data_IF_714697283154
#
_entry.id   IF_714697283154
#
_cell.length_a   1.000
_cell.length_b   1.000
_cell.length_c   1.000
_cell.angle_alpha   90.00
_cell.angle_beta   90.00
_cell.angle_gamma   90.00
#
_symmetry.space_group_name_H-M   'P 1'
#
loop_
_entity.id
_entity.type
_entity.pdbx_description
1 polymer ?
#
# COMPACT_ATOMS: atom_id res chain seq x y z
N UNK A 1 20.89 15.81 -7.26
CA UNK A 1 19.72 17.13 -7.04
C UNK A 1 18.59 16.61 -6.32
N UNK A 2 17.33 16.82 -5.89
CA UNK A 2 16.55 16.26 -5.71
C UNK A 2 15.44 15.52 -6.57
N UNK A 3 14.66 14.42 -6.19
CA UNK A 3 13.87 14.28 -7.38
C UNK A 3 13.00 14.81 -7.41
N UNK A 4 12.40 15.30 -8.92
CA UNK A 4 11.32 15.99 -9.08
C UNK A 4 9.88 15.33 -10.12
N UNK A 5 9.08 14.81 -9.04
CA UNK A 5 7.63 14.36 -9.66
C UNK A 5 6.48 15.11 -10.13
N UNK A 6 5.99 15.11 -11.57
CA UNK A 6 5.12 16.01 -12.06
C UNK A 6 4.13 15.39 -11.85
N UNK A 7 3.15 15.81 -11.38
CA UNK A 7 1.58 15.31 -10.80
C UNK A 7 0.27 16.20 -12.73
N UNK A 8 -0.38 15.19 -13.17
CA UNK A 8 -1.23 15.29 -14.21
C UNK A 8 -2.50 15.09 -14.01
N UNK A 9 -2.55 13.56 -12.79
CA UNK A 9 -3.70 12.92 -12.66
C UNK A 9 -4.12 11.62 -13.76
N UNK A 10 -2.82 11.39 -14.67
CA UNK A 10 -3.29 10.60 -15.42
C UNK A 10 -1.99 9.63 -15.59
N UNK A 11 -0.45 10.07 -14.68
CA UNK A 11 0.80 9.65 -15.34
C UNK A 11 0.94 9.03 -14.16
N UNK A 12 1.02 9.47 -12.73
CA UNK A 12 1.44 8.89 -11.95
C UNK A 12 2.12 7.32 -11.70
N UNK A 13 3.07 6.41 -11.57
CA UNK A 13 3.62 5.27 -11.20
C UNK A 13 3.19 4.84 -9.73
N UNK A 14 3.68 3.48 -9.26
CA UNK A 14 3.50 3.08 -8.19
C UNK A 14 5.15 3.25 -7.81
N UNK A 15 6.00 3.52 -8.53
CA UNK A 15 6.95 3.82 -7.88
C UNK A 15 7.25 5.08 -7.40
N UNK A 16 6.69 6.02 -8.30
CA UNK A 16 6.72 7.36 -8.10
C UNK A 16 6.45 7.63 -6.57
N UNK A 17 5.05 6.86 -6.06
CA UNK A 17 4.11 6.85 -5.41
C UNK A 17 5.15 6.17 -3.92
N UNK A 18 5.76 5.26 -3.80
CA UNK A 18 6.77 5.14 -3.18
C UNK A 18 8.06 5.88 -2.95
N UNK A 19 8.54 6.32 -4.15
CA UNK A 19 9.43 7.19 -4.05
C UNK A 19 9.18 8.74 -3.09
N UNK A 20 8.22 9.33 -3.30
CA UNK A 20 7.73 10.30 -2.41
C UNK A 20 7.46 10.51 -1.15
N UNK A 21 6.70 9.00 -0.93
CA UNK A 21 6.29 8.00 0.29
C UNK A 21 7.88 7.99 1.68
N UNK A 22 8.79 7.70 0.57
CA UNK A 22 9.83 7.45 1.38
C UNK A 22 11.14 8.36 1.49
N UNK A 23 11.13 8.90 0.31
CA UNK A 23 12.35 9.69 -0.07
C UNK A 23 11.91 11.42 0.54
N UNK A 24 11.71 12.13 1.87
CA UNK A 24 11.15 13.50 1.81
C UNK A 24 11.68 14.84 1.22
N UNK A 25 13.20 14.09 0.63
CA UNK A 25 13.64 15.30 -0.24
C UNK A 25 13.14 15.20 -1.76
N UNK A 26 12.30 14.16 -2.13
CA UNK A 26 11.50 14.45 -3.22
C UNK A 26 10.46 15.32 -3.43
N UNK A 27 11.06 16.36 -4.21
CA UNK A 27 9.85 17.11 -4.75
C UNK A 27 8.31 16.89 -5.39
N UNK A 28 6.97 17.43 -5.59
CA UNK A 28 6.42 17.28 -6.23
C UNK A 28 5.63 18.58 -6.81
N UNK A 29 5.11 18.66 -8.09
CA UNK A 29 4.56 20.02 -8.67
C UNK A 29 3.36 19.48 -9.90
N UNK A 30 2.97 20.18 -10.11
CA UNK A 30 1.82 20.11 -11.15
C UNK A 30 2.87 20.03 -12.77
N UNK A 31 2.34 19.21 -13.09
CA UNK A 31 2.79 19.32 -14.98
C UNK A 31 2.28 20.24 -15.46
N UNK A 32 2.85 20.87 -16.55
CA UNK A 32 2.38 22.34 -17.40
C UNK A 32 1.26 21.65 -17.93
N UNK A 33 -0.04 22.45 -18.10
CA UNK A 33 -1.34 22.53 -18.59
C UNK A 33 -2.35 21.81 -17.37
N UNK A 34 -2.05 21.87 -16.20
CA UNK A 34 -2.79 21.02 -15.01
C UNK A 34 -3.87 22.02 -14.49
N UNK A 35 -3.06 23.41 -14.32
CA UNK A 35 -3.67 23.94 -13.41
C UNK A 35 -4.96 25.14 -14.17
N UNK A 36 -4.56 24.75 -15.29
CA UNK A 36 -5.61 25.15 -17.02
C UNK A 36 -6.57 24.67 -16.52
N UNK A 37 -6.76 23.07 -16.72
CA UNK A 37 -7.88 22.31 -16.86
C UNK A 37 -8.31 21.94 -15.61
N UNK A 38 -8.09 22.01 -14.44
CA UNK A 38 -8.34 22.33 -12.81
C UNK A 38 -9.30 23.89 -12.84
N UNK A 39 -8.78 25.15 -13.48
CA UNK A 39 -9.49 26.12 -13.51
C UNK A 39 -10.85 26.02 -14.05
N UNK A 40 -10.89 25.33 -15.66
CA UNK A 40 -12.03 25.08 -16.43
C UNK A 40 -13.26 24.31 -15.78
N UNK A 41 -13.05 23.57 -14.66
CA UNK A 41 -13.56 22.49 -14.00
C UNK A 41 -14.27 23.88 -12.69
N UNK A 42 -13.39 24.38 -12.02
CA UNK A 42 -14.25 25.03 -11.05
C UNK A 42 -14.95 26.61 -11.59
N UNK A 43 -14.90 26.76 -12.65
CA UNK A 43 -15.36 27.82 -13.37
C UNK A 43 -17.38 27.34 -13.44
N UNK A 44 -17.01 26.25 -13.77
CA UNK A 44 -18.61 24.75 -14.25
C UNK A 44 -19.43 25.69 -12.84
N UNK A 45 -18.33 25.36 -11.11
CA UNK A 45 -19.05 25.35 -9.90
C UNK A 45 -19.46 27.18 -9.93
N UNK A 46 -18.43 27.57 -10.19
CA UNK A 46 -18.95 29.00 -10.18
C UNK A 46 -19.79 29.81 -10.80
N UNK A 47 -19.88 29.51 -11.93
CA UNK A 47 -21.57 29.55 -12.92
C UNK A 47 -22.47 29.00 -12.10
N UNK A 48 -22.59 28.04 -11.98
CA UNK A 48 -23.58 27.13 -11.26
C UNK A 48 -24.29 27.50 -10.27
N UNK A 49 -23.35 28.16 -9.00
CA UNK A 49 -23.19 29.62 -7.98
C UNK A 49 -24.02 30.53 -8.26
N UNK A 50 -23.50 31.21 -9.17
CA UNK A 50 -23.70 32.23 -10.07
C UNK A 50 -25.37 32.53 -10.59
N UNK A 51 -26.03 31.50 -11.12
CA UNK A 51 -26.98 30.77 -11.59
C UNK A 51 -28.39 30.42 -10.42
N UNK A 52 -27.59 30.12 -9.03
CA UNK A 52 -28.17 29.88 -8.27
C UNK A 52 -29.18 28.20 -8.44
N UNK A 53 -28.01 27.24 -8.86
CA UNK A 53 -28.25 25.63 -9.34
C UNK A 53 -28.38 25.56 -8.11
N UNK A 54 -29.04 24.53 -7.94
CA UNK A 54 -29.18 23.66 -7.29
C UNK A 54 -28.11 22.07 -7.45
N UNK A 55 -27.18 21.95 -6.40
CA UNK A 55 -25.88 21.12 -7.07
C UNK A 55 -25.66 19.88 -5.83
N UNK A 56 -25.98 19.13 -5.64
CA UNK A 56 -25.54 17.96 -4.60
C UNK A 56 -24.00 18.56 -4.64
N UNK A 57 -23.96 19.05 -3.12
CA UNK A 57 -22.46 18.84 -2.52
C UNK A 57 -21.92 20.33 -2.77
N UNK A 58 -22.73 21.00 -3.42
CA UNK A 58 -22.08 22.34 -4.14
C UNK A 58 -22.61 23.50 -3.44
N UNK A 59 -24.71 23.26 -3.31
CA UNK A 59 -25.67 24.03 -3.00
C UNK A 59 -26.45 23.55 -1.73
N UNK A 60 -26.40 22.08 -1.73
CA UNK A 60 -26.85 21.48 -0.76
C UNK A 60 -26.17 20.71 0.31
N UNK A 61 -26.77 20.28 1.31
CA UNK A 61 -26.09 19.25 2.40
C UNK A 61 -25.51 18.19 1.81
N UNK A 62 -25.47 16.99 2.45
CA UNK A 62 -24.64 16.02 2.13
C UNK A 62 -25.40 14.79 2.65
N UNK A 63 -25.37 13.32 2.43
CA UNK A 63 -26.05 12.31 2.02
C UNK A 63 -27.48 12.09 2.80
N UNK A 64 -27.74 12.54 3.41
CA UNK A 64 -29.32 12.60 3.89
C UNK A 64 -30.45 13.83 3.84
N UNK A 65 -29.62 14.76 3.75
CA UNK A 65 -29.39 16.48 3.45
C UNK A 65 -28.90 16.40 1.86
N UNK A 66 -29.30 15.89 1.41
CA UNK A 66 -29.04 16.04 -0.26
C UNK A 66 -30.18 16.88 -1.05
N UNK A 67 -31.61 17.10 -0.16
CA UNK A 67 -32.18 17.98 -0.81
C UNK A 67 -32.48 19.32 0.06
N UNK A 68 -31.71 19.35 1.11
CA UNK A 68 -31.63 21.04 2.06
C UNK A 68 -30.65 21.58 1.08
N UNK A 69 -31.28 23.05 0.28
CA UNK A 69 -30.86 24.10 -0.14
C UNK A 69 -30.19 24.95 1.52
N UNK A 70 -28.51 25.42 0.88
CA UNK A 70 -27.75 25.95 2.00
C UNK A 70 -27.75 27.56 1.07
N UNK A 71 -28.03 28.35 2.07
CA UNK A 71 -27.52 29.49 2.03
C UNK A 71 -26.44 29.97 1.29
N UNK A 72 -26.20 30.78 0.30
CA UNK A 72 -24.74 31.71 -0.25
C UNK A 72 -23.80 31.81 0.43
N UNK A 73 -24.22 32.68 1.41
CA UNK A 73 -23.67 33.19 2.25
C UNK A 73 -22.88 32.29 3.40
N UNK A 74 -23.64 30.84 3.59
CA UNK A 74 -23.46 29.91 4.66
C UNK A 74 -22.52 28.84 3.74
N UNK A 75 -21.94 28.96 2.68
CA UNK A 75 -21.26 27.30 1.77
C UNK A 75 -20.00 27.61 2.17
N UNK A 76 -18.97 28.41 2.74
CA UNK A 76 -18.06 28.45 3.11
C UNK A 76 -18.01 27.76 5.12
N UNK A 77 -18.95 28.12 5.97
CA UNK A 77 -19.43 27.36 6.62
C UNK A 77 -19.73 25.84 6.77
N UNK A 78 -20.59 25.75 5.79
CA UNK A 78 -21.06 23.79 5.25
C UNK A 78 -19.48 23.70 4.68
N UNK A 79 -18.44 24.15 4.52
CA UNK A 79 -17.42 23.18 3.89
C UNK A 79 -16.28 22.48 4.74
N UNK A 80 -16.15 24.11 5.80
CA UNK A 80 -15.67 23.41 7.11
C UNK A 80 -16.36 22.42 8.07
N UNK A 81 -17.88 22.29 8.29
CA UNK A 81 -18.31 21.95 9.06
C UNK A 81 -18.31 20.12 8.94
N UNK A 82 -18.68 20.56 7.55
CA UNK A 82 -17.88 18.67 6.75
C UNK A 82 -17.04 17.96 7.31
N UNK A 83 -15.88 19.20 7.01
CA UNK A 83 -14.71 18.26 7.38
C UNK A 83 -14.66 17.84 8.95
N UNK A 84 -15.12 19.16 9.76
CA UNK A 84 -14.95 18.88 11.26
C UNK A 84 -15.37 17.34 11.61
N UNK A 85 -17.03 17.57 11.18
CA UNK A 85 -17.82 16.33 11.42
C UNK A 85 -17.53 14.81 10.65
N UNK A 86 -16.32 14.77 9.76
CA UNK A 86 -15.75 13.49 9.18
C UNK A 86 -14.48 13.15 9.83
N UNK A 87 -13.71 14.38 10.90
CA UNK A 87 -12.61 14.00 11.33
C UNK A 87 -12.94 13.11 12.44
N UNK A 88 -13.28 12.09 12.48
CA UNK A 88 -13.45 11.26 13.79
C UNK A 88 -13.04 9.75 13.74
N UNK A 89 -11.53 9.62 12.86
CA UNK A 89 -10.51 8.52 12.88
C UNK A 89 -10.19 8.17 14.67
N UNK A 90 -9.49 7.22 15.01
CA UNK A 90 -9.00 6.57 15.62
C UNK A 90 -7.85 5.82 15.73
N UNK A 91 -7.60 5.41 16.69
CA UNK A 91 -6.04 4.57 17.02
C UNK A 91 -5.07 5.81 16.97
N UNK A 92 -4.00 4.23 16.51
CA UNK A 92 -2.23 5.45 16.74
C UNK A 92 -2.47 5.98 15.16
N UNK A 93 -0.92 6.80 14.69
CA UNK A 93 -1.21 7.85 14.03
C UNK A 93 -0.53 6.62 12.61
N UNK A 94 -1.05 6.95 11.63
CA UNK A 94 -0.61 6.69 9.99
C UNK A 94 0.69 6.69 10.18
N UNK A 95 1.09 6.04 9.44
CA UNK A 95 3.33 5.96 9.72
C UNK A 95 3.11 7.57 8.03
N UNK A 96 4.54 8.27 8.68
CA UNK A 96 4.75 8.98 7.50
C UNK A 96 5.03 8.77 6.05
N UNK A 97 5.32 7.59 6.05
CA UNK A 97 5.11 7.03 4.46
C UNK A 97 3.47 7.13 4.08
N UNK A 98 2.48 6.55 4.48
CA UNK A 98 1.79 6.72 4.65
C UNK A 98 0.75 7.78 4.21
N UNK A 99 1.02 8.25 5.32
CA UNK A 99 0.62 10.09 5.05
C UNK A 99 1.00 10.79 4.08
N UNK A 100 2.17 10.12 3.31
CA UNK A 100 3.43 11.24 2.10
C UNK A 100 2.23 10.19 1.14
N UNK A 101 2.42 9.53 0.69
CA UNK A 101 1.66 8.52 -0.29
C UNK A 101 -0.05 9.13 -0.10
N UNK A 102 -0.62 9.01 0.77
CA UNK A 102 -2.08 9.39 0.82
C UNK A 102 -2.38 11.30 0.44
N UNK A 103 -1.32 12.16 0.78
CA UNK A 103 -1.38 13.47 0.37
C UNK A 103 -1.00 13.41 -1.14
N UNK A 104 -0.12 12.78 -1.59
CA UNK A 104 0.24 12.53 -3.09
C UNK A 104 -0.86 12.13 -3.87
N UNK A 105 -1.33 10.88 -3.49
CA UNK A 105 -2.66 10.66 -4.85
C UNK A 105 -3.43 11.44 -4.42
N UNK A 106 -3.69 12.09 -3.46
CA UNK A 106 -5.15 13.08 -3.12
C UNK A 106 -4.89 14.10 -4.40
N UNK A 107 -3.70 14.96 -4.06
CA UNK A 107 -3.75 15.75 -4.79
C UNK A 107 -3.42 15.53 -6.44
N UNK A 108 -2.88 14.44 -6.72
CA UNK A 108 -2.96 13.23 -7.87
C UNK A 108 -4.53 13.72 -8.91
N UNK A 109 -5.29 13.51 -7.87
CA UNK A 109 -6.29 12.74 -8.10
C UNK A 109 -7.66 14.20 -8.69
N UNK A 110 -6.76 15.15 -7.83
CA UNK A 110 -7.44 16.69 -8.03
C UNK A 110 -6.89 17.07 -8.65
N UNK A 111 -5.93 16.85 -9.22
CA UNK A 111 -5.14 17.55 -10.35
C UNK A 111 -5.29 17.18 -11.79
N UNK A 112 -6.00 16.34 -11.41
CA UNK A 112 -6.98 15.37 -13.00
C UNK A 112 -8.15 16.37 -13.39
N UNK A 113 -8.57 17.34 -12.58
CA UNK A 113 -9.71 18.47 -13.04
C UNK A 113 -11.17 17.98 -12.89
N UNK A 114 -11.51 16.94 -12.76
CA UNK A 114 -12.96 16.92 -12.51
C UNK A 114 -13.59 17.40 -10.92
N UNK A 115 -12.72 17.76 -9.84
CA UNK A 115 -13.16 18.13 -9.08
C UNK A 115 -14.22 19.42 -8.28
N UNK A 116 -13.34 20.71 -9.31
CA UNK A 116 -14.06 21.70 -9.27
C UNK A 116 -13.60 22.75 -8.22
N UNK A 117 -12.42 22.06 -8.00
CA UNK A 117 -11.54 22.61 -6.50
C UNK A 117 -10.56 23.51 -7.27
N UNK A 118 -10.58 24.89 -6.60
CA UNK A 118 -9.45 26.07 -7.07
C UNK A 118 -7.80 25.12 -7.32
N UNK A 119 -7.33 25.36 -8.03
CA UNK A 119 -5.92 25.57 -8.23
C UNK A 119 -5.01 25.49 -6.69
N UNK A 120 -5.18 26.87 -6.54
CA UNK A 120 -4.97 26.84 -5.08
C UNK A 120 -4.56 26.24 -3.91
N UNK A 121 -5.55 25.35 -3.84
CA UNK A 121 -6.19 24.64 -2.29
C UNK A 121 -5.24 23.78 -2.81
N UNK A 122 -4.56 22.52 -4.22
CA UNK A 122 -4.37 21.54 -4.46
C UNK A 122 -2.38 22.00 -4.32
N UNK A 123 -2.38 23.13 -4.76
CA UNK A 123 -0.91 24.06 -4.44
C UNK A 123 -0.65 24.27 -3.16
N UNK A 124 -1.27 24.29 -2.15
CA UNK A 124 -0.96 24.20 -0.69
C UNK A 124 -1.03 23.04 -0.17
N UNK A 125 -1.41 21.93 -0.91
CA UNK A 125 -1.01 20.49 -0.33
C UNK A 125 0.10 19.57 -1.08
N UNK A 126 0.25 20.55 -2.11
CA UNK A 126 1.81 20.08 -2.50
C UNK A 126 2.54 20.81 -1.49
N UNK A 127 2.62 22.19 -1.17
CA UNK A 127 3.53 23.12 -0.58
C UNK A 127 3.69 22.02 0.62
N UNK A 128 3.19 21.90 1.81
CA UNK A 128 2.85 20.81 2.92
C UNK A 128 3.43 19.40 2.76
N UNK A 129 3.18 19.23 1.43
CA UNK A 129 4.25 17.81 1.19
C UNK A 129 5.52 18.20 1.21
N UNK A 130 6.06 19.05 0.43
CA UNK A 130 7.42 19.33 0.21
C UNK A 130 8.15 19.80 1.17
N UNK A 131 7.30 20.53 2.01
CA UNK A 131 7.65 21.51 3.53
C UNK A 131 7.75 20.44 4.47
N UNK A 132 7.37 19.37 4.19
CA UNK A 132 7.41 18.35 5.22
C UNK A 132 6.41 18.48 6.56
N UNK A 133 5.06 19.00 6.30
CA UNK A 133 4.15 19.13 6.96
C UNK A 133 3.38 17.66 6.57
N UNK A 134 3.23 17.04 7.33
CA UNK A 134 2.66 15.76 7.67
C UNK A 134 1.37 15.82 8.68
N UNK A 135 0.24 15.57 8.14
CA UNK A 135 -1.23 15.92 8.95
C UNK A 135 -1.09 14.10 9.91
N UNK A 136 -1.49 14.40 10.76
CA UNK A 136 -1.56 13.36 11.86
C UNK A 136 -3.13 12.85 11.88
N UNK A 137 -3.09 11.47 11.36
CA UNK A 137 -4.48 11.25 10.57
C UNK A 137 -4.20 9.69 11.69
N UNK A 138 -5.34 9.10 11.95
CA UNK A 138 -5.28 8.15 12.68
C UNK A 138 -5.76 6.87 11.68
N UNK A 139 -5.06 5.56 12.04
CA UNK A 139 -5.26 4.29 11.53
C UNK A 139 -6.77 3.77 10.93
N UNK A 140 -7.63 3.79 12.22
CA UNK A 140 -9.05 3.58 12.07
C UNK A 140 -9.40 4.70 11.28
N UNK A 141 -10.83 4.25 10.62
CA UNK A 141 -11.70 5.38 10.26
C UNK A 141 -12.46 5.22 8.72
N UNK A 142 -11.51 4.63 7.82
CA UNK A 142 -12.10 4.66 6.51
C UNK A 142 -13.14 3.55 6.81
N UNK A 143 -14.31 3.26 6.10
CA UNK A 143 -15.08 2.54 6.09
C UNK A 143 -15.23 2.43 4.23
N UNK A 144 -14.70 3.10 3.42
CA UNK A 144 -14.35 2.59 1.76
C UNK A 144 -15.91 2.97 1.25
N UNK A 145 -17.20 2.36 1.35
CA UNK A 145 -17.98 2.52 0.69
C UNK A 145 -18.07 3.78 0.25
N UNK A 146 -18.03 4.85 1.29
CA UNK A 146 -18.36 6.42 0.79
C UNK A 146 -16.84 6.91 0.23
N UNK A 147 -15.97 6.40 0.44
CA UNK A 147 -14.29 6.36 0.35
C UNK A 147 -14.01 6.64 1.76
N UNK A 148 -12.79 7.05 1.73
CA UNK A 148 -11.68 7.39 3.11
C UNK A 148 -11.97 8.87 3.80
N UNK A 149 -13.56 9.03 3.98
CA UNK A 149 -13.84 10.22 4.59
C UNK A 149 -13.45 10.64 5.69
N UNK A 150 -13.12 9.76 6.43
CA UNK A 150 -12.43 10.17 8.29
C UNK A 150 -10.66 10.43 7.59
N UNK A 151 -10.09 9.90 7.18
CA UNK A 151 -8.62 10.04 7.19
C UNK A 151 -8.49 11.19 6.29
N UNK A 152 -9.01 11.43 5.29
CA UNK A 152 -9.48 12.60 4.18
C UNK A 152 -9.61 13.71 5.25
N UNK A 153 -10.37 13.90 5.99
CA UNK A 153 -10.76 14.59 6.64
C UNK A 153 -9.53 15.37 7.62
N UNK A 154 -9.33 14.35 8.18
CA UNK A 154 -8.19 15.33 9.25
C UNK A 154 -6.71 15.39 8.29
N UNK A 155 -6.31 14.89 7.01
CA UNK A 155 -5.84 15.48 6.16
C UNK A 155 -6.03 17.31 5.78
N UNK A 156 -7.31 17.06 5.66
CA UNK A 156 -7.97 18.61 5.04
C UNK A 156 -8.09 19.41 6.46
N UNK A 157 -8.21 19.27 7.27
CA UNK A 157 -8.28 19.83 8.88
C UNK A 157 -6.83 20.37 8.93
N UNK A 158 -5.98 19.97 8.71
CA UNK A 158 -4.21 20.85 8.79
C UNK A 158 -4.37 21.54 7.72
N UNK A 159 -4.91 21.19 6.37
CA UNK A 159 -4.57 22.28 5.26
C UNK A 159 -5.98 23.78 5.84
N UNK A 160 -6.57 23.66 6.79
CA UNK A 160 -7.55 24.97 6.85
C UNK A 160 -6.91 25.52 8.18
N UNK A 161 -5.68 25.22 8.57
CA UNK A 161 -5.10 25.51 10.19
C UNK A 161 -5.62 24.51 11.12
N UNK A 162 -6.71 23.96 11.20
CA UNK A 162 -7.28 22.92 12.57
C UNK A 162 -6.18 21.64 12.11
N UNK A 163 -6.83 20.59 13.16
CA UNK A 163 -6.15 19.45 13.79
C UNK A 163 -4.56 19.42 14.24
N UNK A 164 -3.81 18.60 13.99
CA UNK A 164 -2.41 18.36 14.52
C UNK A 164 -1.65 18.01 13.01
N UNK A 165 -0.53 18.19 12.95
CA UNK A 165 0.69 17.91 12.10
C UNK A 165 1.95 17.97 12.83
N UNK A 166 2.82 16.47 12.23
CA UNK A 166 4.48 16.50 12.27
C UNK A 166 4.74 17.27 12.03
N UNK A 167 5.92 18.62 11.92
CA UNK A 167 7.10 19.19 11.38
C UNK A 167 8.02 19.03 12.07
N UNK A 168 9.13 18.13 10.95
CA UNK A 168 10.62 18.23 11.90
C UNK A 168 10.89 17.38 13.20
N UNK A 169 9.80 16.14 13.10
CA UNK A 169 9.48 15.28 13.92
C UNK A 169 8.97 15.78 15.54
N UNK A 170 8.29 16.82 15.21
CA UNK A 170 7.48 17.45 16.50
C UNK A 170 5.89 17.87 16.03
N UNK A 171 4.89 17.26 16.93
CA UNK A 171 3.55 17.44 16.32
C UNK A 171 3.09 18.59 17.31
N UNK A 172 2.40 19.64 16.40
CA UNK A 172 2.15 20.79 16.34
C UNK A 172 0.56 20.74 16.22
N UNK A 173 -0.33 21.87 16.69
CA UNK A 173 -1.53 21.99 16.15
C UNK A 173 -1.40 22.61 14.64
N UNK A 174 -2.39 22.66 14.08
CA UNK A 174 -2.55 22.69 12.15
C UNK A 174 -2.16 23.80 11.88
N UNK A 175 -2.39 24.90 12.28
CA UNK A 175 -2.25 26.15 12.63
C UNK A 175 -0.72 26.95 12.95
N UNK A 176 0.04 26.11 13.48
CA UNK A 176 1.29 26.09 13.91
C UNK A 176 2.44 25.61 13.05
N UNK A 177 1.88 24.45 12.71
CA UNK A 177 2.73 23.50 11.82
C UNK A 177 3.05 24.03 10.31
N UNK A 178 1.69 24.74 9.80
CA UNK A 178 1.68 25.51 8.68
C UNK A 178 2.51 26.84 8.97
N UNK A 179 2.42 27.51 9.75
CA UNK A 179 3.07 28.77 9.90
C UNK A 179 4.85 28.38 9.98
N UNK A 180 5.26 27.29 10.95
CA UNK A 180 6.71 27.26 11.25
C UNK A 180 7.28 26.42 9.43
N UNK A 181 6.60 25.87 8.50
CA UNK A 181 6.83 25.64 7.24
C UNK A 181 6.47 27.22 6.47
N UNK A 182 6.18 28.13 6.77
CA UNK A 182 6.46 29.35 6.06
C UNK A 182 4.97 29.51 5.12
N UNK A 183 3.93 28.80 5.40
CA UNK A 183 2.67 28.10 4.95
C UNK A 183 1.39 28.90 5.65
N UNK A 184 0.46 29.21 4.70
CA UNK A 184 -0.72 29.93 4.96
C UNK A 184 -1.76 29.05 5.12
N UNK A 185 -2.66 29.16 6.22
CA UNK A 185 -4.20 27.97 5.45
C UNK A 185 -4.71 28.33 4.90
N UNK A 186 -5.55 27.72 4.60
CA UNK A 186 -7.02 27.78 2.89
C UNK A 186 -7.92 28.07 3.88
N UNK A 187 -8.75 29.00 3.15
CA UNK A 187 -10.38 29.21 3.36
C UNK A 187 -10.97 28.80 2.26
N UNK A 188 -11.53 27.37 2.40
CA UNK A 188 -12.60 27.45 1.75
C UNK A 188 -13.46 27.53 1.11
N UNK A 189 -13.70 27.05 -0.24
CA UNK A 189 -15.07 27.74 -0.83
C UNK A 189 -16.02 26.23 -1.17
N UNK A 190 -17.15 26.26 -1.80
CA UNK A 190 -18.25 26.20 -2.12
C UNK A 190 -17.58 24.34 -2.87
N UNK A 191 -18.01 23.49 -2.70
CA UNK A 191 -17.59 22.06 -3.18
C UNK A 191 -16.05 21.77 -3.00
N UNK A 192 -15.71 22.64 -2.28
CA UNK A 192 -13.95 22.33 -2.16
C UNK A 192 -13.67 21.30 -0.59
N UNK A 193 -14.58 21.47 0.49
CA UNK A 193 -14.22 20.79 1.09
C UNK A 193 -14.74 19.10 0.82
N UNK A 194 -16.42 18.68 0.50
CA UNK A 194 -16.36 17.61 -0.34
C UNK A 194 -15.48 17.19 -0.96
N UNK A 195 -14.40 17.90 -1.82
CA UNK A 195 -13.82 17.43 -3.23
C UNK A 195 -12.28 16.89 -1.80
N UNK A 196 -11.87 17.35 -0.91
CA UNK A 196 -11.03 17.45 0.01
C UNK A 196 -10.81 16.01 0.83
N UNK A 197 -12.37 15.52 1.24
CA UNK A 197 -12.48 14.26 1.98
C UNK A 197 -13.12 13.25 1.18
N UNK A 198 -13.65 13.05 -0.56
CA UNK A 198 -14.41 12.25 -0.86
C UNK A 198 -13.24 11.35 -1.71
N UNK A 199 -13.49 10.67 -1.62
CA UNK A 199 -11.98 9.63 -2.34
C UNK A 199 -11.16 8.69 -1.75
N UNK A 200 -10.90 7.70 -2.48
CA UNK A 200 -10.01 6.58 -2.40
C UNK A 200 -8.35 6.59 -1.87
N UNK A 201 -7.63 7.54 -1.43
CA UNK A 201 -6.50 7.88 -1.49
C UNK A 201 -5.62 7.69 -0.23
N UNK A 202 -6.33 7.35 1.14
CA UNK A 202 -5.76 6.62 2.24
C UNK A 202 -5.83 5.08 1.94
N UNK A 203 -6.74 4.45 1.30
CA UNK A 203 -6.63 2.66 0.93
C UNK A 203 -5.69 2.57 -0.22
N UNK A 204 -6.03 3.38 -1.53
CA UNK A 204 -5.00 3.02 -2.15
C UNK A 204 -3.33 3.49 -2.00
N UNK A 205 -2.89 4.55 -1.23
CA UNK A 205 -1.83 4.84 -0.74
C UNK A 205 -1.30 3.85 0.03
N UNK A 206 -1.52 3.54 0.69
CA UNK A 206 -1.36 2.27 1.88
C UNK A 206 -1.20 0.90 0.89
N UNK A 207 -2.23 0.64 0.10
CA UNK A 207 -1.81 -0.56 -0.41
C UNK A 207 -0.71 -0.77 -1.80
N UNK A 208 -0.48 0.56 -2.47
CA UNK A 208 0.36 0.85 -3.17
C UNK A 208 1.86 0.46 -2.48
N UNK A 209 2.32 0.79 -1.18
CA UNK A 209 3.02 0.94 -0.59
C UNK A 209 3.47 -0.91 -0.10
N UNK A 210 2.64 -1.15 0.28
CA UNK A 210 2.26 -2.94 0.79
C UNK A 210 2.03 -4.20 -0.87
N UNK A 211 1.89 -3.24 -1.71
CA UNK A 211 2.00 -3.94 -3.24
C UNK A 211 4.02 -3.94 -3.03
N UNK A 212 4.20 -2.86 -3.13
CA UNK A 212 5.73 -2.78 -2.96
C UNK A 212 6.56 -3.55 -2.14
N UNK A 213 6.24 -3.42 -0.55
CA UNK A 213 6.68 -4.69 0.24
C UNK A 213 6.51 -5.88 -0.33
N UNK A 214 5.39 -6.43 -0.93
CA UNK A 214 5.28 -7.81 -1.08
C UNK A 214 5.94 -7.91 -2.74
N UNK A 215 5.82 -7.17 -3.55
CA UNK A 215 6.80 -7.82 -4.52
C UNK A 215 8.89 -7.63 -4.31
N UNK A 216 9.27 -6.81 -2.75
CA UNK A 216 10.45 -7.86 -2.29
C UNK A 216 10.12 -8.69 -1.60
N UNK A 217 9.23 -9.10 -1.20
CA UNK A 217 8.94 -10.49 -0.02
C UNK A 217 8.74 -11.34 -1.02
N UNK A 218 8.20 -11.49 -2.54
CA UNK A 218 8.03 -12.82 -3.49
C UNK A 218 9.59 -12.60 -3.66
N UNK A 219 10.20 -11.52 -4.20
CA UNK A 219 12.43 -11.97 -4.67
C UNK A 219 12.59 -12.57 -3.74
N UNK A 220 12.84 -12.13 -2.09
CA UNK A 220 13.16 -12.88 -1.08
C UNK A 220 12.66 -13.92 -1.04
N UNK A 221 11.38 -14.29 -1.07
CA UNK A 221 11.44 -15.54 -0.95
C UNK A 221 11.64 -16.94 -1.95
N UNK A 222 12.14 -15.99 -3.26
CA UNK A 222 12.64 -17.18 -4.58
C UNK A 222 14.17 -17.35 -4.22
N UNK A 223 14.39 -16.09 -3.56
CA UNK A 223 16.58 -16.49 -3.25
C UNK A 223 16.33 -17.54 -1.84
N UNK A 224 15.50 -17.23 -1.07
CA UNK A 224 15.80 -18.11 0.09
C UNK A 224 15.32 -19.62 -0.29
N UNK A 225 14.38 -20.07 -1.15
CA UNK A 225 13.74 -21.01 -1.72
C UNK A 225 15.32 -21.87 -2.73
N UNK A 226 15.80 -20.81 -3.44
CA UNK A 226 17.06 -21.38 -4.03
C UNK A 226 18.02 -21.80 -2.98
N UNK A 227 18.56 -21.21 -1.89
CA UNK A 227 19.07 -21.65 -0.89
C UNK A 227 18.78 -23.31 -0.39
N UNK A 228 17.60 -23.27 0.00
CA UNK A 228 17.03 -24.30 0.64
C UNK A 228 16.81 -25.45 0.11
N UNK A 229 16.93 -25.12 -1.35
CA UNK A 229 16.99 -26.57 -2.38
C UNK A 229 18.79 -27.01 -2.55
N UNK A 230 19.41 -26.27 -2.48
CA UNK A 230 20.94 -26.14 -2.29
C UNK A 230 21.03 -27.13 -1.40
N UNK A 231 20.76 -26.39 -0.15
CA UNK A 231 20.80 -27.10 1.54
C UNK A 231 20.13 -28.48 1.31
N UNK A 232 19.68 -28.82 0.84
CA UNK A 232 18.84 -29.52 0.86
C UNK A 232 19.36 -30.58 -0.23
N UNK A 233 20.23 -30.36 -0.74
CA UNK A 233 20.97 -31.25 -1.92
C UNK A 233 19.84 -31.59 -3.24
N UNK A 234 18.84 -30.65 -3.48
CA UNK A 234 17.66 -30.80 -4.14
C UNK A 234 17.83 -30.73 -5.77
N UNK A 235 16.96 -30.75 -7.10
CA UNK A 235 17.32 -30.89 -8.50
C UNK A 235 16.63 -29.23 -8.98
N UNK A 236 16.95 -28.54 -9.78
CA UNK A 236 16.25 -27.77 -10.74
C UNK A 236 15.49 -28.13 -12.04
N UNK A 237 15.39 -29.03 -11.88
CA UNK A 237 15.14 -30.32 -12.76
C UNK A 237 13.18 -29.97 -13.14
N UNK A 238 12.73 -29.29 -11.65
CA UNK A 238 11.09 -28.98 -11.66
C UNK A 238 11.42 -27.94 -12.39
N UNK A 239 12.28 -26.92 -12.20
CA UNK A 239 11.89 -25.70 -12.68
C UNK A 239 12.24 -25.45 -14.59
N UNK A 240 12.42 -26.99 -15.30
CA UNK A 240 12.71 -26.69 -16.43
C UNK A 240 11.86 -26.08 -17.15
N UNK A 241 12.27 -25.08 -18.44
CA UNK A 241 11.50 -24.82 -19.85
C UNK A 241 10.04 -25.34 -20.23
N UNK A 242 10.34 -26.78 -20.39
CA UNK A 242 9.29 -27.74 -21.20
C UNK A 242 8.03 -28.07 -20.06
N UNK A 243 8.41 -28.23 -19.18
CA UNK A 243 7.12 -27.97 -17.83
C UNK A 243 6.55 -26.08 -17.71
N UNK A 244 6.86 -25.57 -17.45
CA UNK A 244 6.83 -23.84 -17.93
C UNK A 244 5.67 -24.08 -19.11
N UNK A 245 6.24 -24.37 -20.37
CA UNK A 245 5.08 -24.00 -21.57
C UNK A 245 4.18 -25.27 -21.37
N UNK A 246 4.18 -26.45 -21.03
CA UNK A 246 2.82 -27.10 -20.69
C UNK A 246 1.98 -26.96 -19.66
N UNK A 247 2.69 -25.26 -18.74
CA UNK A 247 1.49 -25.33 -18.28
C UNK A 247 1.54 -23.80 -17.91
N UNK A 248 1.30 -22.53 -19.02
CA UNK A 248 1.89 -21.38 -19.55
C UNK A 248 1.37 -19.76 -18.57
N UNK A 249 1.61 -20.41 -17.49
CA UNK A 249 0.74 -19.30 -16.76
C UNK A 249 1.82 -18.49 -16.19
N UNK A 250 2.15 -16.60 -16.74
CA UNK A 250 3.19 -16.26 -16.47
C UNK A 250 4.01 -16.23 -15.71
N UNK A 251 3.44 -15.83 -14.44
CA UNK A 251 4.12 -15.60 -12.91
C UNK A 251 4.98 -17.12 -12.22
N UNK A 252 4.34 -18.08 -13.19
CA UNK A 252 4.76 -19.37 -12.93
C UNK A 252 6.26 -19.23 -13.79
N UNK A 253 6.19 -18.86 -14.83
CA UNK A 253 7.26 -19.50 -15.84
C UNK A 253 8.19 -17.92 -15.54
N UNK A 254 8.17 -17.01 -14.81
CA UNK A 254 9.04 -15.70 -14.35
C UNK A 254 9.48 -16.65 -13.09
N UNK A 255 8.90 -16.91 -12.00
CA UNK A 255 9.53 -17.20 -11.17
C UNK A 255 10.65 -19.01 -11.24
N UNK A 256 10.10 -19.60 -12.24
CA UNK A 256 11.10 -20.68 -12.54
C UNK A 256 12.34 -20.29 -13.28
N UNK A 257 12.43 -19.39 -14.08
CA UNK A 257 13.59 -18.04 -14.92
C UNK A 257 14.19 -17.79 -13.52
N UNK A 258 14.36 -17.28 -12.89
CA UNK A 258 14.44 -16.68 -11.65
C UNK A 258 15.54 -17.25 -10.63
N UNK A 259 14.11 -18.94 -10.28
CA UNK A 259 15.09 -19.97 -9.75
C UNK A 259 16.10 -20.45 -10.07
N UNK A 260 15.96 -20.71 -11.82
CA UNK A 260 17.33 -20.96 -12.92
C UNK A 260 18.64 -20.24 -12.39
N UNK A 261 18.28 -19.32 -12.75
CA UNK A 261 19.15 -18.22 -12.23
C UNK A 261 20.06 -17.87 -11.63
N UNK A 262 19.48 -17.96 -10.25
CA UNK A 262 19.86 -18.09 -9.12
C UNK A 262 20.72 -19.43 -8.48
N UNK A 263 20.44 -20.23 -9.23
CA UNK A 263 20.75 -21.93 -9.29
C UNK A 263 22.34 -22.38 -10.46
N UNK A 264 22.20 -21.14 -11.55
CA UNK A 264 23.36 -21.55 -12.49
C UNK A 264 24.63 -22.03 -11.72
N UNK A 265 25.35 -22.49 -12.73
CA UNK A 265 26.87 -22.59 -11.94
C UNK A 265 26.98 -23.20 -10.68
N UNK A 266 26.00 -24.04 -9.66
CA UNK A 266 26.27 -24.01 -8.22
C UNK A 266 26.79 -25.52 -8.29
N UNK A 267 28.11 -25.48 -7.31
CA UNK A 267 29.39 -26.47 -7.14
C UNK A 267 27.78 -27.62 -6.45
N UNK A 268 27.10 -27.16 -5.69
CA UNK A 268 26.75 -27.59 -4.14
C UNK A 268 25.76 -28.70 -5.58
N UNK A 269 24.94 -28.19 -6.54
CA UNK A 269 23.86 -29.19 -7.54
C UNK A 269 25.05 -30.27 -8.31
N UNK A 270 26.55 -29.41 -8.57
CA UNK A 270 27.06 -30.33 -9.82
C UNK A 270 27.68 -31.42 -8.51
N UNK A 271 27.64 -31.62 -7.51
CA UNK A 271 28.48 -32.57 -6.68
C UNK A 271 27.44 -33.69 -6.46
N UNK A 272 26.25 -33.75 -6.97
CA UNK A 272 25.44 -34.82 -6.79
C UNK A 272 24.23 -34.94 -7.91
N UNK A 273 24.80 -34.47 -9.40
CA UNK A 273 23.75 -34.31 -10.15
C UNK A 273 23.97 -35.66 -10.95
N UNK A 274 24.65 -36.84 -10.47
CA UNK A 274 24.82 -38.50 -10.36
C UNK A 274 24.74 -38.85 -9.42
N UNK A 275 23.78 -39.81 -9.26
CA UNK A 275 23.73 -40.94 -8.37
C UNK A 275 23.16 -40.28 -7.29
N UNK A 276 22.17 -39.47 -7.12
CA UNK A 276 21.25 -39.08 -6.49
C UNK A 276 20.23 -40.41 -6.26
N UNK A 277 20.40 -40.88 -4.89
CA UNK A 277 18.95 -41.56 -4.92
C UNK A 277 17.52 -41.28 -4.86
N UNK A 278 17.46 -39.94 -4.69
CA UNK A 278 15.73 -39.83 -4.38
C UNK A 278 15.04 -39.43 -5.70
N UNK A 279 14.20 -39.92 -6.28
CA UNK A 279 13.30 -39.72 -7.57
C UNK A 279 13.01 -38.33 -7.68
N UNK A 280 12.56 -37.56 -6.50
CA UNK A 280 12.33 -36.11 -6.78
C UNK A 280 11.96 -35.68 -5.67
N UNK A 281 12.44 -34.44 -5.50
CA UNK A 281 11.98 -33.60 -4.38
C UNK A 281 10.73 -33.33 -3.76
N UNK A 282 11.00 -32.93 -2.50
CA UNK A 282 9.52 -32.69 -1.88
C UNK A 282 8.47 -31.50 -2.24
N UNK A 283 7.44 -31.10 -1.93
CA UNK A 283 6.70 -30.10 -2.80
C UNK A 283 7.05 -28.85 -2.74
N UNK A 284 7.58 -28.99 -0.98
CA UNK A 284 7.60 -27.08 -0.81
C UNK A 284 9.60 -26.95 -1.50
N UNK A 285 9.84 -27.82 -2.52
CA UNK A 285 11.07 -27.51 -3.00
C UNK A 285 10.41 -27.54 -4.39
N UNK A 286 10.01 -28.19 -5.41
CA UNK A 286 9.94 -28.74 -7.07
C UNK A 286 8.26 -27.83 -7.54
N UNK A 287 7.88 -27.60 -6.00
CA UNK A 287 6.30 -26.43 -6.58
C UNK A 287 6.51 -25.19 -6.28
N UNK A 288 7.96 -24.49 -5.99
CA UNK A 288 8.22 -23.27 -5.89
C UNK A 288 7.96 -22.24 -6.98
N UNK A 289 7.77 -22.78 -8.39
CA UNK A 289 6.84 -21.79 -9.79
C UNK A 289 5.70 -21.84 -9.58
N UNK A 290 5.31 -22.98 -9.43
CA UNK A 290 3.75 -23.03 -8.86
C UNK A 290 2.96 -22.04 -7.93
N UNK A 291 3.68 -22.21 -6.56
CA UNK A 291 3.42 -21.22 -5.50
C UNK A 291 3.91 -19.79 -5.74
N UNK A 292 4.95 -19.51 -5.85
CA UNK A 292 5.53 -17.75 -6.57
C UNK A 292 4.71 -17.68 -7.55
N UNK A 293 4.81 -18.37 -8.17
CA UNK A 293 4.38 -17.93 -9.57
C UNK A 293 2.62 -17.49 -9.52
N UNK A 294 1.52 -18.00 -8.88
CA UNK A 294 0.80 -17.65 -8.42
C UNK A 294 0.52 -16.46 -7.59
N UNK A 295 1.62 -16.31 -6.37
CA UNK A 295 2.09 -15.03 -5.99
C UNK A 295 2.40 -13.88 -7.06
N UNK A 296 2.88 -13.98 -7.76
CA UNK A 296 3.47 -13.17 -8.89
C UNK A 296 2.45 -12.87 -9.61
N UNK A 297 1.32 -13.40 -10.11
CA UNK A 297 -0.02 -12.92 -11.44
C UNK A 297 -0.90 -12.40 -10.31
N UNK A 298 -0.78 -12.64 -9.17
CA UNK A 298 -1.96 -11.92 -8.00
C UNK A 298 -1.14 -10.65 -8.03
N UNK A 299 0.00 -10.11 -7.64
CA UNK A 299 0.67 -8.98 -7.81
C UNK A 299 0.52 -8.16 -8.74
N UNK A 300 0.28 -8.33 -9.78
CA UNK A 300 0.80 -7.92 -11.47
C UNK A 300 -0.99 -7.71 -11.68
N UNK A 301 -2.21 -8.40 -11.02
CA UNK A 301 -3.03 -7.78 -11.39
C UNK A 301 -3.60 -7.12 -10.22
N UNK A 302 -3.30 -6.66 -8.90
CA UNK A 302 -2.92 -5.66 -7.87
C UNK A 302 -2.40 -4.40 -8.50
N UNK A 303 -1.19 -4.68 -8.98
CA UNK A 303 -0.60 -3.64 -9.69
C UNK A 303 -1.17 -2.90 -10.62
N UNK A 304 -2.17 -3.64 -11.64
CA UNK A 304 -3.21 -2.65 -12.41
C UNK A 304 -3.89 -2.59 -11.72
N UNK A 305 -4.63 -2.67 -10.89
CA UNK A 305 -5.83 -1.93 -10.00
C UNK A 305 -5.38 -0.60 -9.26
N UNK A 306 -4.13 -1.14 -8.85
CA UNK A 306 -3.83 0.21 -8.38
C UNK A 306 -3.20 1.14 -8.86
N UNK A 307 -2.99 0.95 -9.98
CA UNK A 307 -2.09 2.02 -10.77
C UNK A 307 -3.34 2.93 -11.65
N UNK A 308 -4.38 2.09 -12.13
CA UNK A 308 -5.45 2.63 -12.29
C UNK A 308 -6.12 3.43 -11.04
N UNK A 309 -6.44 2.96 -9.98
CA UNK A 309 -7.03 3.95 -8.73
C UNK A 309 -6.56 5.25 -8.92
N UNK A 310 -4.82 4.90 -8.85
CA UNK A 310 -4.05 6.26 -8.38
C UNK A 310 -4.34 7.26 -9.41
N UNK A 311 -4.78 7.29 -10.73
CA UNK A 311 -4.88 8.13 -12.11
C UNK A 311 -6.81 8.17 -12.31
N UNK A 312 -7.14 7.88 -10.98
CA UNK A 312 -8.46 7.96 -11.60
C UNK A 312 -9.26 9.21 -10.78
N UNK A 313 -10.54 9.36 -11.39
CA UNK A 313 -11.20 10.74 -10.53
C UNK A 313 -12.03 9.63 -9.68
N UNK A 314 -12.09 9.44 -8.05
CA UNK A 314 -12.68 9.20 -7.20
C UNK A 314 -13.64 10.55 -6.39
N UNK A 315 -14.08 11.22 -6.76
CA UNK A 315 -14.71 12.21 -5.94
C UNK A 315 -16.24 12.07 -6.53
N UNK A 316 -16.90 12.43 -6.04
CA UNK A 316 -18.67 12.94 -6.67
C UNK A 316 -18.79 14.05 -5.58
N UNK A 317 -19.84 14.79 -6.45
CA UNK A 317 -20.17 14.95 -7.98
C UNK A 317 -18.24 15.11 -8.77
N UNK A 318 -18.66 14.74 -9.80
CA UNK A 318 -18.23 15.05 -11.02
C UNK A 318 -18.39 16.20 -11.56
N UNK A 319 -17.54 16.93 -12.19
CA UNK A 319 -17.31 17.97 -12.99
C UNK A 319 -16.73 17.88 -14.49
N UNK A 320 -17.47 17.83 -15.33
CA UNK A 320 -16.97 18.11 -17.27
C UNK A 320 -16.96 19.07 -17.76
N UNK A 321 -15.78 19.63 -17.89
CA UNK A 321 -16.32 21.10 -17.93
C UNK A 321 -15.98 21.24 -19.56
N UNK A 322 -15.95 20.18 -20.53
CA UNK A 322 -15.99 19.98 -21.76
C UNK A 322 -17.34 19.27 -22.70
N UNK A 323 -18.70 18.74 -21.58
CA UNK A 323 -19.32 18.24 -21.69
C UNK A 323 -20.85 19.59 -21.85
N UNK A 324 -21.69 19.60 -22.87
CA UNK A 324 -22.97 19.90 -22.81
C UNK A 324 -22.41 21.51 -23.21
N UNK A 325 -23.30 22.26 -22.97
CA UNK A 325 -23.38 23.89 -23.34
C UNK A 325 -22.43 24.93 -22.54
N UNK A 326 -22.47 24.25 -20.96
CA UNK A 326 -21.65 25.21 -19.90
C UNK A 326 -21.30 24.22 -18.79
N UNK A 327 -20.62 22.56 -19.18
CA UNK A 327 -20.10 22.14 -18.74
C UNK A 327 -21.29 21.09 -18.04
N UNK A 328 -21.07 19.81 -17.20
CA UNK A 328 -21.97 18.87 -16.37
C UNK A 328 -21.13 18.73 -15.54
N UNK A 329 -22.53 18.56 -14.43
CA UNK A 329 -22.15 18.04 -12.72
C UNK A 329 -22.95 17.06 -12.82
N UNK A 330 -22.45 15.75 -12.53
CA UNK A 330 -22.68 14.30 -12.85
C UNK A 330 -22.52 13.21 -11.33
N UNK A 331 -23.45 13.29 -10.75
CA UNK A 331 -23.61 12.61 -9.20
C UNK A 331 -23.36 11.16 -9.48
N UNK A 332 -22.20 10.38 -9.22
CA UNK A 332 -21.74 8.97 -9.51
C UNK A 332 -21.46 8.36 -8.09
N UNK A 333 -20.86 7.44 -8.35
CA UNK A 333 -20.08 6.27 -7.30
C UNK A 333 -18.86 6.15 -7.05
N UNK A 334 -17.54 7.12 -8.15
CA UNK A 334 -16.53 6.48 -8.18
C UNK A 334 -15.05 6.67 -6.49
N UNK A 335 -15.82 6.96 -5.47
CA UNK A 335 -15.12 7.15 -4.09
C UNK A 335 -15.65 5.56 -3.81
N UNK A 336 -16.26 4.74 -4.18
CA UNK A 336 -16.65 3.51 -3.81
C UNK A 336 -15.17 2.94 -4.19
N UNK A 337 -14.41 2.11 -2.88
CA UNK A 337 -13.30 2.04 -2.30
C UNK A 337 -13.16 0.10 -3.39
N UNK A 338 -14.52 -0.27 -3.32
CA UNK A 338 -14.78 -1.92 -3.48
C UNK A 338 -13.73 -2.36 -4.47
N UNK A 339 -12.89 -1.95 -5.32
CA UNK A 339 -11.95 -2.59 -6.34
C UNK A 339 -10.77 -2.45 -5.77
N UNK A 340 -10.14 -1.40 -4.42
CA UNK A 340 -9.20 -1.86 -4.02
C UNK A 340 -9.28 -2.64 -3.19
N UNK A 341 -10.66 -2.46 -2.40
CA UNK A 341 -10.57 -3.17 -1.23
C UNK A 341 -10.46 -4.99 -2.05
N UNK A 342 -11.05 -5.34 -2.73
CA UNK A 342 -10.97 -6.81 -3.03
C UNK A 342 -9.51 -6.89 -3.54
N UNK A 343 -9.06 -6.02 -4.15
CA UNK A 343 -7.31 -6.50 -4.12
C UNK A 343 -6.61 -6.54 -3.36
N UNK A 344 -6.53 -5.88 -1.93
CA UNK A 344 -6.38 -5.80 -0.65
C UNK A 344 -6.15 -7.23 -0.08
N UNK A 345 -7.52 -7.89 -0.37
CA UNK A 345 -7.85 -9.28 0.37
C UNK A 345 -7.32 -10.31 -0.59
N UNK A 346 -7.24 -9.94 -1.98
CA UNK A 346 -6.46 -11.07 -2.67
C UNK A 346 -4.88 -10.97 -2.43
N UNK A 347 -4.09 -9.83 -1.99
CA UNK A 347 -2.87 -9.72 -1.76
C UNK A 347 -2.30 -10.67 -0.54
N UNK A 348 -3.47 -10.37 0.35
CA UNK A 348 -3.16 -10.95 1.77
C UNK A 348 -3.56 -12.36 1.77
N UNK A 349 -3.92 -12.86 0.94
CA UNK A 349 -4.01 -14.53 0.37
C UNK A 349 -2.98 -14.84 0.10
N UNK A 350 -3.03 -14.34 -1.49
CA UNK A 350 -1.45 -14.07 -2.18
C UNK A 350 0.13 -14.38 -1.15
N UNK A 351 0.34 -13.62 -0.36
CA UNK A 351 1.08 -13.37 0.81
C UNK A 351 1.24 -15.01 1.91
N UNK A 352 -0.22 -15.16 1.92
CA UNK A 352 -0.31 -16.54 3.39
C UNK A 352 0.14 -17.36 2.54
N UNK A 353 -0.56 -17.86 1.05
CA UNK A 353 0.10 -18.92 0.09
C UNK A 353 1.70 -18.90 -0.14
N UNK A 354 2.36 -17.85 -0.13
CA UNK A 354 3.83 -18.14 0.07
C UNK A 354 4.58 -17.80 1.33
N UNK A 355 4.13 -17.59 2.07
CA UNK A 355 4.38 -17.35 3.81
C UNK A 355 4.16 -19.41 4.05
N UNK A 356 3.44 -20.21 3.74
CA UNK A 356 3.06 -21.51 4.39
C UNK A 356 3.66 -22.11 3.50
N UNK A 357 4.58 -22.17 1.72
CA UNK A 357 5.13 -22.89 1.60
C UNK A 357 6.73 -22.40 1.97
N UNK A 358 7.25 -20.94 2.46
CA UNK A 358 8.31 -20.80 3.12
C UNK A 358 8.43 -21.82 4.32
N UNK A 359 7.34 -21.59 5.20
CA UNK A 359 7.54 -22.70 6.68
C UNK A 359 7.74 -23.64 6.51
N UNK A 360 6.98 -24.71 4.95
CA UNK A 360 7.43 -25.78 4.81
C UNK A 360 8.42 -26.55 4.38
N UNK A 361 8.97 -25.50 3.78
CA UNK A 361 10.54 -25.26 3.40
C UNK A 361 11.65 -25.38 4.86
N UNK A 362 11.24 -24.47 6.08
CA UNK A 362 11.72 -24.04 7.34
C UNK A 362 11.76 -25.72 8.25
N UNK A 363 10.43 -25.93 7.90
CA UNK A 363 10.28 -27.59 8.48
C UNK A 363 11.49 -28.53 8.08
N UNK A 364 11.33 -28.78 6.79
CA UNK A 364 12.53 -29.67 6.30
C UNK A 364 13.52 -29.71 6.49
N UNK A 365 14.07 -27.76 6.61
CA UNK A 365 15.04 -28.26 7.25
C UNK A 365 15.77 -28.44 8.19
N UNK A 366 15.32 -28.28 9.17
CA UNK A 366 15.27 -28.37 10.92
C UNK A 366 14.87 -30.06 11.17
N UNK A 367 13.47 -30.19 10.89
CA UNK A 367 13.67 -31.87 11.39
C UNK A 367 14.34 -32.79 10.89
N UNK A 368 15.24 -33.29 10.97
CA UNK A 368 16.45 -34.60 10.97
C UNK A 368 15.53 -35.28 10.06
N UNK A 369 14.49 -36.19 10.35
CA UNK A 369 13.69 -37.13 9.60
C UNK A 369 13.45 -36.48 7.87
N UNK A 370 13.50 -35.17 7.47
CA UNK A 370 12.99 -34.68 6.67
C UNK A 370 14.50 -34.30 5.77
N UNK A 371 15.27 -33.97 6.34
CA UNK A 371 16.36 -32.87 5.83
C UNK A 371 17.31 -33.79 5.64
N UNK A 372 17.64 -35.07 5.51
CA UNK A 372 18.42 -35.83 4.93
C UNK A 372 19.65 -36.12 6.37
N UNK A 373 21.06 -35.70 5.54
CA UNK A 373 21.64 -35.78 7.10
C UNK A 373 22.42 -34.72 7.87
N UNK A 374 21.47 -33.48 7.68
CA UNK A 374 21.22 -32.47 8.67
C UNK A 374 20.97 -32.36 10.37
N UNK A 375 21.96 -32.11 11.17
CA UNK A 375 21.90 -31.99 11.86
C UNK A 375 20.23 -31.38 12.31
N UNK A 376 19.58 -32.23 13.79
CA UNK A 376 18.36 -31.79 14.05
C UNK A 376 18.07 -30.00 14.37
N UNK A 377 17.40 -29.18 13.61
CA UNK A 377 17.05 -27.82 14.19
C UNK A 377 18.57 -27.14 13.69
N UNK A 378 19.49 -27.51 12.50
CA UNK A 378 20.36 -27.20 12.02
C UNK A 378 21.71 -26.54 13.30
N UNK A 379 21.93 -27.25 14.46
CA UNK A 379 22.95 -27.09 15.58
C UNK A 379 23.72 -28.33 15.47
N UNK A 380 24.83 -27.65 15.94
CA UNK A 380 25.97 -28.24 16.15
C UNK A 380 25.91 -29.48 17.32
N UNK A 381 24.99 -28.82 18.13
CA UNK A 381 24.89 -29.84 19.48
C UNK A 381 23.55 -29.80 19.71
N UNK A 382 22.86 -31.06 19.13
CA UNK A 382 21.50 -31.37 19.49
C UNK A 382 21.23 -31.58 20.96
N UNK A 383 19.99 -30.92 21.63
CA UNK A 383 20.16 -31.21 22.80
C UNK A 383 20.39 -30.24 24.25
N UNK A 384 21.57 -29.73 23.97
CA UNK A 384 22.30 -28.56 24.19
C UNK A 384 21.53 -27.39 23.78
N UNK A 385 21.63 -27.30 23.04
CA UNK A 385 21.04 -26.09 21.43
C UNK A 385 19.89 -26.53 20.97
N UNK A 386 19.12 -26.01 21.06
CA UNK A 386 17.76 -25.57 20.08
C UNK A 386 17.64 -25.53 18.81
N UNK A 387 19.01 -24.56 18.31
CA UNK A 387 19.12 -24.27 17.06
C UNK A 387 18.09 -23.55 16.44
N UNK A 388 17.38 -23.71 15.22
CA UNK A 388 16.00 -22.84 15.09
C UNK A 388 15.19 -23.84 15.18
N UNK A 389 14.74 -23.94 15.90
CA UNK A 389 13.48 -24.68 16.67
C UNK A 389 12.10 -23.88 16.93
N UNK A 390 12.75 -22.45 17.10
CA UNK A 390 11.51 -21.45 17.88
C UNK A 390 11.44 -20.48 16.42
N UNK A 391 12.22 -20.76 15.34
CA UNK A 391 11.99 -20.11 13.87
C UNK A 391 10.80 -20.73 13.13
N UNK A 392 11.16 -21.95 12.79
CA UNK A 392 10.12 -22.64 12.49
C UNK A 392 8.67 -22.49 13.21
N UNK A 393 8.31 -22.70 14.60
CA UNK A 393 7.20 -21.96 15.42
C UNK A 393 6.95 -21.12 15.38
N UNK A 394 7.69 -19.71 14.64
CA UNK A 394 7.49 -18.45 14.26
C UNK A 394 6.43 -18.00 13.06
N UNK A 395 7.54 -18.71 12.02
CA UNK A 395 6.93 -19.01 10.98
C UNK A 395 5.76 -19.25 10.75
N UNK A 396 5.18 -20.95 11.50
CA UNK A 396 3.69 -21.21 11.66
C UNK A 396 3.11 -20.30 12.37
N UNK A 397 3.25 -19.73 13.28
CA UNK A 397 2.33 -18.79 13.51
C UNK A 397 2.22 -17.76 13.34
N UNK A 398 3.09 -17.17 12.15
CA UNK A 398 2.71 -16.32 11.16
C UNK A 398 1.48 -16.60 10.22
N UNK A 399 1.78 -17.67 9.48
CA UNK A 399 1.12 -18.05 8.81
C UNK A 399 -0.50 -18.29 9.64
N UNK A 400 -1.13 -19.04 10.40
CA UNK A 400 -1.68 -18.80 11.41
C UNK A 400 -2.71 -18.53 11.67
N UNK A 401 -2.05 -16.66 11.96
CA UNK A 401 -2.71 -15.41 12.00
C UNK A 401 -3.08 -14.93 11.09
N UNK A 402 -2.48 -15.35 9.69
CA UNK A 402 -3.29 -14.42 8.45
C UNK A 402 -4.69 -15.33 8.14
N UNK A 403 -4.55 -17.16 7.94
CA UNK A 403 -5.71 -17.73 8.29
C UNK A 403 -6.89 -18.08 9.42
N UNK A 404 -6.96 -17.57 10.39
CA UNK A 404 -7.68 -17.44 10.96
C UNK A 404 -7.48 -15.75 11.78
N UNK A 405 -8.13 -15.09 11.50
CA UNK A 405 -7.82 -13.83 12.19
C UNK A 405 -8.60 -14.03 14.00
N UNK A 406 -7.86 -12.97 15.15
CA UNK A 406 -8.28 -13.58 16.16
C UNK A 406 -10.23 -13.48 16.47
N UNK A 407 -11.15 -13.91 17.26
CA UNK A 407 -12.09 -14.33 17.57
C UNK A 407 -12.69 -13.21 17.69
N UNK A 408 -13.90 -12.73 16.86
CA UNK A 408 -14.28 -11.68 16.76
C UNK A 408 -14.19 -10.49 15.69
N UNK A 409 -13.47 -10.64 14.54
CA UNK A 409 -13.16 -9.99 13.55
C UNK A 409 -14.18 -10.45 12.37
N UNK A 410 -14.98 -9.58 11.83
CA UNK A 410 -16.15 -9.94 10.63
C UNK A 410 -15.32 -9.67 9.58
N UNK A 411 -15.47 -10.15 8.43
CA UNK A 411 -15.36 -10.06 6.94
C UNK A 411 -15.39 -8.23 6.51
N UNK A 412 -15.97 -7.43 7.43
CA UNK A 412 -16.32 -5.84 7.51
C UNK A 412 -15.37 -5.29 8.35
N UNK A 413 -14.86 -5.69 9.16
CA UNK A 413 -13.69 -5.12 9.87
C UNK A 413 -12.29 -5.69 8.84
N UNK A 414 -12.19 -6.63 8.26
CA UNK A 414 -11.08 -7.07 7.37
C UNK A 414 -11.06 -6.16 6.38
N UNK A 415 -11.83 -5.99 6.10
CA UNK A 415 -11.60 -4.75 4.72
C UNK A 415 -11.45 -3.61 4.88
N UNK A 416 -11.62 -2.96 6.23
CA UNK A 416 -11.30 -1.40 6.56
C UNK A 416 -10.22 -1.54 7.27
N UNK A 417 -9.06 -2.72 7.53
CA UNK A 417 -7.96 -2.56 8.44
C UNK A 417 -6.59 -3.04 7.17
N UNK A 418 -6.45 -1.71 7.14
CA UNK A 418 -5.14 -1.41 6.21
C UNK A 418 -3.65 -2.16 7.45
N UNK A 419 -4.25 -1.56 8.96
CA UNK A 419 -3.68 -2.18 9.91
C UNK A 419 -3.50 -3.59 9.50
N UNK A 420 -4.46 -4.57 9.78
CA UNK A 420 -3.99 -6.27 9.32
C UNK A 420 -3.07 -6.50 8.50
N UNK A 421 -3.45 -5.98 7.20
CA UNK A 421 -2.42 -6.02 6.19
C UNK A 421 -0.81 -5.06 6.43
N UNK A 422 -0.97 -4.13 7.08
CA UNK A 422 0.08 -3.80 7.62
C UNK A 422 1.01 -4.77 8.41
N UNK A 423 0.57 -5.05 9.57
CA UNK A 423 0.94 -6.03 10.37
C UNK A 423 1.28 -7.07 9.92
N UNK A 424 0.72 -7.46 8.88
CA UNK A 424 0.76 -8.74 8.17
C UNK A 424 2.13 -8.36 7.25
N UNK A 425 2.45 -7.58 6.29
CA UNK A 425 3.79 -7.20 5.63
C UNK A 425 4.81 -7.25 6.89
N UNK A 426 4.65 -6.24 7.72
CA UNK A 426 6.06 -6.30 8.82
C UNK A 426 5.96 -7.31 9.40
N UNK A 427 5.25 -8.46 9.87
CA UNK A 427 5.53 -10.08 9.92
C UNK A 427 6.22 -10.58 9.12
N UNK A 428 6.41 -10.67 7.68
CA UNK A 428 6.84 -11.23 7.05
C UNK A 428 8.15 -10.23 6.55
N UNK A 429 8.02 -9.07 6.77
CA UNK A 429 9.58 -8.49 6.58
C UNK A 429 10.18 -9.26 7.74
N UNK A 430 9.83 -8.76 9.09
CA UNK A 430 10.53 -9.28 10.10
C UNK A 430 11.29 -10.52 10.15
N UNK A 431 10.29 -11.44 9.53
CA UNK A 431 10.57 -13.06 9.22
C UNK A 431 11.51 -13.27 8.40
N UNK A 432 11.34 -12.46 7.28
CA UNK A 432 12.27 -13.01 5.93
C UNK A 432 13.63 -12.10 6.14
N UNK A 433 13.54 -10.99 6.95
CA UNK A 433 14.84 -10.15 7.59
C UNK A 433 15.22 -10.95 8.98
N UNK A 434 14.92 -11.44 9.90
CA UNK A 434 15.36 -12.58 10.80
C UNK A 434 16.31 -13.90 9.65
N UNK A 435 14.98 -14.46 8.48
CA UNK A 435 16.10 -15.03 7.92
C UNK A 435 17.21 -14.84 7.02
N UNK A 436 17.30 -13.80 6.53
CA UNK A 436 18.77 -13.44 5.77
C UNK A 436 19.67 -12.77 6.69
N UNK A 437 19.58 -11.98 7.97
CA UNK A 437 20.70 -11.60 8.93
C UNK A 437 21.05 -13.23 9.65
N UNK A 438 20.06 -13.61 10.38
CA UNK A 438 19.97 -14.75 10.72
C UNK A 438 21.58 -15.86 10.61
N UNK A 439 21.43 -15.88 8.75
CA UNK A 439 22.73 -16.57 8.36
C UNK A 439 23.85 -15.75 8.15
N UNK A 440 23.69 -14.17 8.85
CA UNK A 440 24.82 -13.22 8.54
C UNK A 440 25.21 -13.25 10.00
N UNK A 441 24.70 -13.40 10.93
CA UNK A 441 25.07 -13.26 12.66
C UNK A 441 25.47 -14.33 13.16
N UNK A 442 25.75 -15.47 12.94
CA UNK A 442 26.33 -16.58 13.28
C UNK A 442 27.93 -16.84 13.38
N UNK A 443 28.51 -15.66 12.90
CA UNK A 443 30.16 -15.12 13.04
C UNK A 443 30.63 -14.30 14.09
N UNK A 444 29.20 -13.44 14.93
CA UNK A 444 29.75 -12.42 15.78
C UNK A 444 29.31 -12.64 17.08
N UNK A 445 28.87 -13.52 17.36
CA UNK A 445 27.65 -13.44 18.94
C UNK A 445 28.69 -14.87 19.64
N UNK A 446 30.45 -14.19 19.89
CA UNK A 446 30.85 -14.88 20.57
C UNK A 446 31.32 -13.88 21.73
N UNK A 447 30.53 -13.81 23.03
CA UNK A 447 30.88 -12.88 24.55
C UNK A 447 30.12 -12.52 25.08
N UNK A 448 29.78 -12.76 26.38
CA UNK A 448 29.25 -12.67 26.89
C UNK A 448 27.99 -12.45 27.42
N UNK A 449 27.43 -13.57 28.44
CA UNK A 449 26.46 -13.73 28.92
C UNK A 449 27.06 -14.02 30.29
N UNK A 450 27.36 -13.03 30.99
CA UNK A 450 27.51 -13.44 32.66
C UNK A 450 26.37 -13.24 33.55
N UNK A 451 25.62 -14.11 34.25
CA UNK A 451 24.38 -14.03 35.34
C UNK A 451 23.35 -14.10 34.69
#
# INVERSE_FOLDING_TARGET
MPHRIEIDGDTLTLDDIELVATDPSTQVAFAPGTEARMQRSREVVERALAEGATVYGVTTGFGRLAETPIAADRLEELQINLIRSHACGFGPPLSRAGTRAMMLLRANVLAKGFSGIRPLVVQRLLDMLNAGVHPVIPEQGSVGASGDLAPLSHLALVLVGEGEAEVGGEVLPGAEAMRRAGLEPVRLQAKEGLALNNGTQFMAGIGALLLRGAERVVEAAEVAGAMSLEGLMGTPDAFHPAIMRARPHPGQAASAERLRGLLADSEIRESHRHGDPRVQDAYSIRCMPQVHGAARNALAYIRQVLETEANSATDNPLIFPDEGANGLVISGGNFHGQPVAQVLDLLAIALTDLASISERRTERLVNPDLSGDLPAFLTRDPGVCSGFMIAQVTARGGTGTFICPPAGWTSFDRRNSGTALAQAINTIESGAADVVTGAGGAASAGGAVAE
#
